data_IF_737470744817
#
_entry.id   IF_737470744817
#
_cell.length_a   1.000
_cell.length_b   1.000
_cell.length_c   1.000
_cell.angle_alpha   90.00
_cell.angle_beta   90.00
_cell.angle_gamma   90.00
#
_symmetry.space_group_name_H-M   'P 1'
#
loop_
_entity.id
_entity.type
_entity.pdbx_description
1 polymer ?
#
# COMPACT_ATOMS: atom_id res chain seq x y z
N UNK A 1 -26.39 53.58 22.18
CA UNK A 1 -25.97 52.14 21.12
C UNK A 1 -25.53 51.77 21.97
N UNK A 2 -25.54 50.86 23.19
CA UNK A 2 -24.68 50.21 24.04
C UNK A 2 -24.04 49.15 23.53
N UNK A 3 -22.82 48.51 22.99
CA UNK A 3 -22.14 47.76 22.38
C UNK A 3 -22.06 46.59 23.97
N UNK A 4 -22.69 45.82 23.41
CA UNK A 4 -23.09 44.72 25.03
C UNK A 4 -21.88 43.61 24.91
N UNK A 5 -21.36 43.76 25.80
CA UNK A 5 -19.68 43.06 26.19
C UNK A 5 -20.17 41.61 25.92
N UNK A 6 -19.96 40.49 25.13
CA UNK A 6 -19.77 39.27 25.15
C UNK A 6 -18.94 38.80 26.54
N UNK A 7 -19.41 38.43 27.52
CA UNK A 7 -18.26 37.62 28.19
C UNK A 7 -18.40 36.49 27.69
N UNK A 8 -16.87 35.94 27.25
CA UNK A 8 -16.26 35.20 27.05
C UNK A 8 -16.10 33.58 28.17
N UNK A 9 -16.74 33.72 29.10
CA UNK A 9 -16.83 32.37 29.77
C UNK A 9 -15.60 31.48 29.24
N UNK A 10 -14.57 31.39 29.14
CA UNK A 10 -13.57 30.71 29.05
C UNK A 10 -13.69 29.19 29.36
N UNK A 11 -13.65 28.22 28.19
CA UNK A 11 -14.21 27.07 28.00
C UNK A 11 -13.15 26.14 28.75
N UNK A 12 -13.39 25.43 30.03
CA UNK A 12 -12.32 24.85 30.86
C UNK A 12 -11.74 23.67 29.97
N UNK A 13 -10.97 23.43 29.66
CA UNK A 13 -9.78 22.08 29.25
C UNK A 13 -10.06 20.97 30.49
N UNK A 14 -10.80 19.99 29.89
CA UNK A 14 -11.34 18.92 30.53
C UNK A 14 -9.51 17.60 30.38
N UNK A 15 -8.74 17.91 31.86
CA UNK A 15 -7.62 17.16 31.54
C UNK A 15 -7.50 15.51 32.04
N UNK A 16 -8.90 15.27 32.07
CA UNK A 16 -8.60 13.30 32.25
C UNK A 16 -7.97 12.68 31.72
N UNK A 17 -7.32 12.95 30.44
CA UNK A 17 -6.82 11.92 29.74
C UNK A 17 -5.41 12.48 29.37
N UNK A 18 -5.14 13.47 29.83
CA UNK A 18 -3.94 14.13 29.84
C UNK A 18 -2.30 13.38 30.71
N UNK A 19 -1.91 12.72 30.22
CA UNK A 19 -0.83 11.93 30.26
C UNK A 19 0.41 12.65 30.24
N UNK A 20 1.44 12.56 31.90
CA UNK A 20 2.54 13.23 31.78
C UNK A 20 3.96 11.78 31.07
N UNK A 21 4.35 11.78 30.02
CA UNK A 21 4.98 10.88 29.48
C UNK A 21 6.23 11.53 29.55
N UNK A 22 7.31 10.47 29.65
CA UNK A 22 8.74 10.45 29.52
C UNK A 22 9.12 10.59 27.82
N UNK A 23 10.11 10.76 27.64
CA UNK A 23 10.58 11.10 25.99
C UNK A 23 10.50 9.45 25.41
N UNK A 24 10.47 9.66 24.15
CA UNK A 24 10.08 8.18 23.77
C UNK A 24 11.22 7.42 23.26
N UNK A 25 12.18 6.28 24.22
CA UNK A 25 12.58 5.70 24.47
C UNK A 25 12.59 4.22 23.33
N UNK A 26 12.68 3.54 22.13
CA UNK A 26 12.92 2.55 21.42
C UNK A 26 14.19 1.85 21.66
N UNK A 27 14.26 0.33 22.23
CA UNK A 27 15.11 -0.13 22.13
C UNK A 27 15.72 -0.90 20.52
N UNK A 28 16.65 -1.21 20.12
CA UNK A 28 17.27 -1.71 19.22
C UNK A 28 17.00 -3.05 19.11
N UNK A 29 16.20 -3.64 17.88
CA UNK A 29 15.72 -4.66 17.85
C UNK A 29 16.64 -5.01 16.45
N UNK A 30 17.23 -6.50 16.10
CA UNK A 30 17.13 -7.17 14.70
C UNK A 30 15.79 -7.79 14.50
N UNK A 31 15.67 -7.08 13.13
CA UNK A 31 14.55 -7.87 12.44
C UNK A 31 14.10 -8.34 11.49
N UNK A 32 14.41 -10.00 12.01
CA UNK A 32 14.82 -11.38 10.97
C UNK A 32 12.97 -11.51 10.52
N UNK A 33 11.73 -11.47 10.55
CA UNK A 33 10.59 -11.08 10.37
C UNK A 33 10.64 -11.08 8.27
N UNK A 34 9.54 -11.70 8.20
CA UNK A 34 9.25 -11.23 6.65
C UNK A 34 9.03 -9.53 7.12
N UNK A 35 8.91 -9.31 7.57
CA UNK A 35 8.88 -7.15 7.56
C UNK A 35 8.56 -6.61 9.01
N UNK A 36 8.78 -5.54 8.66
CA UNK A 36 9.62 -4.27 7.98
C UNK A 36 11.09 -5.04 8.53
N UNK A 37 12.12 -4.73 7.65
CA UNK A 37 13.24 -4.83 7.60
C UNK A 37 13.77 -3.92 8.65
N UNK A 38 15.49 -3.85 9.24
CA UNK A 38 16.14 -3.04 9.50
C UNK A 38 16.39 -1.80 8.78
N UNK A 39 16.38 -0.57 9.13
CA UNK A 39 16.79 0.14 7.65
C UNK A 39 18.06 0.87 7.82
N UNK A 40 18.43 1.14 6.76
CA UNK A 40 20.01 1.49 6.43
C UNK A 40 20.16 2.73 7.05
N UNK A 41 20.97 3.22 8.28
CA UNK A 41 21.62 4.50 8.87
C UNK A 41 21.31 5.74 7.97
N UNK A 42 21.68 5.32 6.68
CA UNK A 42 21.48 6.79 5.81
C UNK A 42 20.18 7.32 5.32
N UNK A 43 19.52 6.31 5.47
CA UNK A 43 17.47 6.30 5.58
C UNK A 43 16.79 6.84 6.45
N UNK A 44 17.72 6.54 7.91
CA UNK A 44 17.96 6.89 9.50
C UNK A 44 17.63 8.38 8.99
N UNK A 45 19.46 8.95 8.35
CA UNK A 45 19.30 10.19 8.62
C UNK A 45 18.32 10.79 7.62
N UNK A 46 18.35 10.72 6.72
CA UNK A 46 17.07 11.33 5.30
C UNK A 46 15.81 11.89 5.84
N UNK A 47 15.59 10.80 6.72
CA UNK A 47 14.00 10.80 7.50
C UNK A 47 14.40 12.22 8.52
N UNK A 48 15.49 11.94 8.86
CA UNK A 48 15.39 13.44 10.02
C UNK A 48 15.73 14.77 9.96
N UNK A 49 15.41 14.55 8.30
CA UNK A 49 15.79 16.34 7.98
C UNK A 49 14.60 16.97 7.58
N UNK A 50 14.84 18.57 7.96
CA UNK A 50 13.19 19.19 7.92
C UNK A 50 12.38 19.07 6.68
N UNK A 51 11.23 19.13 7.00
CA UNK A 51 10.22 19.14 6.21
C UNK A 51 10.03 19.64 4.60
N UNK A 52 10.34 19.68 3.56
CA UNK A 52 10.11 20.31 2.39
C UNK A 52 8.29 20.68 1.90
N UNK A 53 8.21 21.50 1.34
CA UNK A 53 7.11 21.89 0.95
C UNK A 53 6.23 20.82 -0.19
N UNK A 54 5.34 20.08 -0.17
CA UNK A 54 4.73 19.34 -1.71
C UNK A 54 5.16 20.04 -2.95
N UNK A 55 5.36 21.40 -2.97
CA UNK A 55 5.49 22.32 -4.38
C UNK A 55 6.89 22.72 -4.18
N UNK A 56 7.48 22.17 -3.96
CA UNK A 56 8.91 22.62 -3.43
C UNK A 56 9.71 22.06 -5.13
N UNK A 57 10.11 23.46 -5.61
CA UNK A 57 11.21 22.61 -7.00
C UNK A 57 11.85 21.52 -6.19
N UNK A 58 12.66 21.47 -5.37
CA UNK A 58 13.85 20.17 -4.79
C UNK A 58 13.00 18.96 -4.62
N UNK A 59 11.60 19.17 -3.93
CA UNK A 59 10.19 18.14 -3.71
C UNK A 59 10.26 17.60 -5.31
N UNK A 60 9.97 18.09 -5.86
CA UNK A 60 9.61 17.82 -7.79
C UNK A 60 11.08 17.14 -8.18
N UNK A 61 11.78 17.90 -7.91
CA UNK A 61 13.24 17.26 -8.42
C UNK A 61 13.54 15.58 -8.01
N UNK A 62 13.50 15.63 -6.49
CA UNK A 62 13.34 14.36 -5.87
C UNK A 62 12.83 13.31 -6.37
N UNK A 63 11.13 13.55 -6.64
CA UNK A 63 10.21 12.66 -7.01
C UNK A 63 10.20 12.11 -8.67
N UNK A 64 11.08 13.01 -9.29
CA UNK A 64 11.86 12.50 -10.70
C UNK A 64 12.65 11.79 -10.73
N UNK A 65 13.38 11.90 -9.83
CA UNK A 65 14.29 10.70 -9.17
C UNK A 65 14.41 9.06 -8.26
N UNK A 66 13.00 9.65 -8.00
CA UNK A 66 12.15 8.30 -7.30
C UNK A 66 10.96 7.12 -8.57
N UNK A 67 10.84 7.95 -9.42
CA UNK A 67 10.02 7.70 -10.34
C UNK A 67 11.52 7.03 -11.34
N UNK A 68 12.53 7.30 -11.87
CA UNK A 68 13.32 6.83 -12.12
C UNK A 68 13.84 5.92 -11.67
N UNK A 69 14.14 5.53 -10.40
CA UNK A 69 14.58 4.60 -9.58
C UNK A 69 13.83 3.24 -9.57
N UNK A 70 12.24 4.00 -9.76
CA UNK A 70 11.64 2.50 -9.83
C UNK A 70 11.49 1.77 -11.08
N UNK A 71 11.54 3.17 -12.25
CA UNK A 71 11.50 1.94 -13.48
C UNK A 71 12.71 1.62 -13.58
N UNK A 72 13.76 2.00 -13.14
CA UNK A 72 14.53 0.87 -12.71
C UNK A 72 14.72 -0.76 -11.82
N UNK A 73 14.04 -0.47 -11.26
CA UNK A 73 13.44 -1.32 -9.73
C UNK A 73 12.99 -2.36 -10.56
N UNK A 74 11.77 -2.02 -11.43
CA UNK A 74 10.48 -2.75 -12.04
C UNK A 74 10.85 -3.35 -13.48
N UNK A 75 12.36 -2.60 -14.00
CA UNK A 75 12.14 -2.76 -15.36
C UNK A 75 11.86 -2.95 -16.49
N UNK A 76 10.93 -1.69 -16.28
CA UNK A 76 9.78 -0.74 -17.28
C UNK A 76 10.63 0.41 -18.08
N UNK A 77 10.13 0.95 -19.02
CA UNK A 77 9.64 2.23 -19.21
C UNK A 77 8.37 2.80 -19.45
N UNK A 78 7.95 2.46 -18.41
CA UNK A 78 6.20 3.03 -18.44
C UNK A 78 6.68 4.24 -17.70
N UNK A 79 6.04 5.29 -18.47
CA UNK A 79 6.35 6.70 -18.20
C UNK A 79 5.28 6.99 -16.84
N UNK A 80 4.24 6.36 -16.83
CA UNK A 80 3.54 6.66 -15.64
C UNK A 80 3.99 5.48 -14.46
N UNK A 81 5.07 5.81 -13.87
CA UNK A 81 5.29 4.97 -12.67
C UNK A 81 5.71 6.00 -11.76
N UNK A 82 4.92 5.82 -10.39
CA UNK A 82 4.47 6.47 -9.29
C UNK A 82 5.18 5.82 -8.05
N UNK A 83 5.00 6.53 -7.12
CA UNK A 83 5.08 6.15 -5.69
C UNK A 83 3.53 6.16 -4.82
N UNK A 84 3.20 5.35 -4.36
CA UNK A 84 1.65 5.90 -3.54
C UNK A 84 2.22 5.84 -2.67
N UNK A 85 0.98 6.96 -1.98
CA UNK A 85 1.42 7.64 -0.58
C UNK A 85 0.80 6.51 0.59
N UNK A 86 1.29 5.64 0.77
CA UNK A 86 0.99 4.34 1.76
C UNK A 86 1.84 3.07 1.90
N UNK A 87 1.13 2.10 2.54
CA UNK A 87 1.81 1.17 2.80
C UNK A 87 1.60 -0.05 1.26
N UNK A 88 2.16 -1.47 1.20
CA UNK A 88 1.88 -2.07 -0.08
C UNK A 88 0.32 -2.41 -0.06
N UNK A 89 -0.51 -2.37 0.67
CA UNK A 89 -1.61 -2.57 0.82
C UNK A 89 -2.45 -1.34 0.09
N UNK A 90 -2.12 0.03 0.22
CA UNK A 90 -2.43 0.97 -0.10
C UNK A 90 -2.28 0.98 -1.92
N UNK A 91 -1.13 0.50 -2.54
CA UNK A 91 -0.62 0.18 -3.35
C UNK A 91 -1.81 -0.79 -5.06
N UNK A 92 -1.41 -2.06 -3.84
CA UNK A 92 -3.10 -2.68 -4.03
C UNK A 92 -3.98 -2.71 -4.66
N UNK A 93 -4.70 -1.84 -3.36
CA UNK A 93 -5.91 -1.06 -3.66
C UNK A 93 -6.08 0.34 -4.62
N UNK A 94 -5.08 1.05 -5.21
CA UNK A 94 -4.92 2.10 -6.07
C UNK A 94 -5.32 1.22 -7.49
N UNK A 95 -4.32 -0.10 -7.36
CA UNK A 95 -4.28 -0.72 -8.82
C UNK A 95 -5.60 -1.09 -8.81
N UNK A 96 -6.50 -2.13 -8.53
CA UNK A 96 -7.83 -2.32 -8.45
C UNK A 96 -8.92 -1.74 -8.37
N UNK A 97 -8.63 -0.46 -7.43
CA UNK A 97 -9.38 1.17 -7.95
C UNK A 97 -9.32 1.51 -9.16
N UNK A 98 -8.28 1.31 -10.36
CA UNK A 98 -8.43 2.10 -11.24
C UNK A 98 -8.53 0.76 -12.77
N UNK A 99 -8.34 -0.58 -12.60
CA UNK A 99 -8.62 -1.54 -13.19
C UNK A 99 -9.48 -2.20 -13.55
N UNK A 100 -10.57 -2.13 -12.31
CA UNK A 100 -11.76 -3.05 -12.05
C UNK A 100 -12.76 -2.08 -11.97
N UNK A 101 -13.56 -2.81 -12.86
CA UNK A 101 -15.11 -1.56 -13.22
C UNK A 101 -16.16 -2.38 -12.70
N UNK A 102 -17.02 -2.24 -12.02
CA UNK A 102 -18.48 -2.92 -11.36
C UNK A 102 -18.98 -4.12 -12.62
N UNK A 103 -18.93 -5.28 -11.91
CA UNK A 103 -19.52 -6.31 -13.18
C UNK A 103 -18.69 -6.99 -14.20
N UNK A 104 -17.69 -6.40 -14.00
CA UNK A 104 -16.12 -6.97 -15.38
C UNK A 104 -15.61 -8.45 -13.81
N UNK A 105 -15.27 -9.48 -14.98
CA UNK A 105 -15.05 -10.30 -14.28
C UNK A 105 -13.39 -10.62 -14.22
N UNK A 106 -12.75 -10.65 -13.06
CA UNK A 106 -11.48 -10.62 -12.55
C UNK A 106 -10.83 -12.08 -12.45
N UNK A 107 -9.95 -12.82 -12.80
CA UNK A 107 -9.09 -14.03 -12.53
C UNK A 107 -8.14 -13.73 -11.32
N UNK A 108 -8.67 -14.17 -10.09
CA UNK A 108 -7.02 -13.91 -9.53
C UNK A 108 -6.68 -15.13 -8.57
N UNK A 109 -5.60 -15.64 -9.24
CA UNK A 109 -4.56 -16.44 -8.15
C UNK A 109 -4.20 -16.24 -7.01
N UNK A 110 -4.81 -17.88 -6.14
CA UNK A 110 -4.94 -18.04 -4.65
C UNK A 110 -3.77 -18.47 -4.13
N UNK A 111 -2.69 -18.32 -4.12
CA UNK A 111 -1.50 -19.59 -3.15
C UNK A 111 -1.42 -18.70 -1.94
N UNK A 112 -2.10 -18.03 -1.10
CA UNK A 112 -1.63 -17.62 0.39
C UNK A 112 -2.51 -16.55 0.30
N UNK A 113 -2.51 -15.92 1.55
CA UNK A 113 -3.51 -14.80 2.16
C UNK A 113 -3.26 -13.32 1.34
N UNK A 114 -2.04 -13.26 0.34
CA UNK A 114 -2.09 -12.19 -0.55
C UNK A 114 -3.50 -12.24 -1.11
N UNK A 115 -3.35 -13.03 -2.22
CA UNK A 115 -4.10 -14.09 -3.28
C UNK A 115 -5.90 -13.60 -2.58
N UNK A 116 -5.74 -14.23 -1.04
CA UNK A 116 -7.70 -13.90 -0.80
C UNK A 116 -7.52 -12.13 -0.49
N UNK A 117 -6.65 -11.48 -0.65
CA UNK A 117 -6.63 -9.73 0.37
C UNK A 117 -7.03 -9.33 -1.69
N UNK A 118 -6.51 -9.79 -2.88
CA UNK A 118 -6.91 -9.26 -3.94
C UNK A 118 -8.39 -9.64 -4.39
N UNK A 119 -8.80 -10.73 -4.06
CA UNK A 119 -10.30 -11.57 -3.88
C UNK A 119 -10.97 -10.50 -3.18
N UNK A 120 -10.69 -10.11 -1.79
CA UNK A 120 -11.77 -9.24 -0.91
C UNK A 120 -11.77 -7.74 -1.78
N UNK A 121 -10.72 -7.00 -2.39
CA UNK A 121 -10.59 -6.13 -3.28
C UNK A 121 -11.30 -5.93 -4.23
N UNK A 122 -11.05 -6.83 -5.06
CA UNK A 122 -11.86 -7.01 -6.15
C UNK A 122 -13.29 -6.85 -5.81
N UNK A 123 -13.76 -8.03 -5.42
CA UNK A 123 -15.22 -8.27 -4.49
C UNK A 123 -15.90 -6.64 -4.24
N UNK A 124 -14.85 -5.96 -3.74
CA UNK A 124 -15.71 -4.67 -3.02
C UNK A 124 -16.03 -3.81 -4.27
N UNK A 125 -15.01 -3.57 -5.07
CA UNK A 125 -15.21 -2.83 -6.17
C UNK A 125 -15.80 -3.45 -7.32
N UNK A 126 -16.80 -4.75 -6.72
CA UNK A 126 -18.13 -4.43 -7.44
C UNK A 126 -17.79 -5.90 -8.68
N UNK A 127 -16.47 -6.66 -8.66
CA UNK A 127 -16.16 -7.47 -9.59
C UNK A 127 -16.48 -8.43 -9.87
N UNK A 128 -16.66 -9.79 -10.71
CA UNK A 128 -16.91 -11.03 -10.57
C UNK A 128 -15.17 -11.70 -10.27
N UNK A 129 -15.52 -12.08 -9.34
CA UNK A 129 -13.95 -12.67 -8.83
C UNK A 129 -14.04 -14.47 -8.87
N UNK A 130 -13.34 -14.72 -9.81
CA UNK A 130 -12.80 -15.96 -10.48
C UNK A 130 -11.66 -16.64 -9.60
N UNK A 131 -11.38 -17.48 -8.51
CA UNK A 131 -10.36 -18.08 -7.89
C UNK A 131 -10.04 -18.82 -9.10
N UNK A 132 -8.58 -18.58 -9.23
CA UNK A 132 -7.52 -19.64 -9.37
C UNK A 132 -6.71 -20.45 -8.03
N UNK A 133 -7.23 -21.34 -7.45
CA UNK A 133 -6.19 -22.02 -6.51
C UNK A 133 -5.46 -22.85 -6.48
N UNK A 134 -3.84 -23.08 -5.64
CA UNK A 134 -3.00 -24.22 -4.95
C UNK A 134 -2.64 -24.16 -3.60
N UNK A 135 -2.81 -25.77 -2.94
CA UNK A 135 -2.38 -26.08 -2.35
C UNK A 135 -1.24 -24.88 -1.37
N UNK A 136 -1.29 -24.14 -0.36
CA UNK A 136 -0.50 -23.38 0.65
C UNK A 136 1.12 -24.15 0.40
N UNK A 137 2.15 -23.45 0.04
CA UNK A 137 2.99 -24.19 -0.30
C UNK A 137 3.45 -24.49 -1.76
N UNK A 138 2.20 -23.98 -2.83
CA UNK A 138 2.81 -24.74 -3.71
C UNK A 138 2.57 -23.44 -4.78
N UNK A 139 2.62 -23.37 -5.98
CA UNK A 139 2.71 -21.88 -7.05
C UNK A 139 1.67 -22.78 -8.31
N UNK A 140 0.82 -21.91 -8.97
CA UNK A 140 0.28 -22.31 -9.94
C UNK A 140 0.93 -22.36 -10.74
N UNK A 141 0.22 -23.60 -11.80
CA UNK A 141 0.89 -23.85 -12.80
C UNK A 141 0.39 -22.80 -14.06
N UNK A 142 1.31 -22.45 -15.21
CA UNK A 142 0.68 -22.02 -16.43
C UNK A 142 -0.48 -22.64 -17.22
N UNK A 143 -0.66 -23.51 -17.71
CA UNK A 143 -1.56 -24.41 -17.56
C UNK A 143 -3.20 -24.24 -17.02
N UNK A 144 -2.99 -24.01 -15.70
CA UNK A 144 -4.14 -23.73 -15.15
C UNK A 144 -4.53 -22.18 -14.92
N UNK A 145 -3.63 -21.42 -15.30
CA UNK A 145 -3.71 -20.31 -15.19
C UNK A 145 -4.16 -19.61 -16.85
N UNK A 146 -3.81 -20.06 -17.83
CA UNK A 146 -4.18 -20.42 -18.95
C UNK A 146 -5.73 -20.51 -19.36
N UNK A 147 -5.66 -21.90 -19.07
CA UNK A 147 -7.59 -22.39 -18.88
C UNK A 147 -8.67 -21.81 -18.35
N UNK A 148 -8.06 -20.66 -17.01
CA UNK A 148 -8.86 -20.15 -16.20
C UNK A 148 -9.20 -19.15 -17.24
N UNK A 149 -7.89 -18.49 -17.94
CA UNK A 149 -8.33 -17.10 -19.05
C UNK A 149 -8.79 -17.09 -20.03
N UNK A 150 -8.58 -18.40 -20.18
CA UNK A 150 -9.19 -18.85 -21.76
C UNK A 150 -10.92 -18.97 -21.56
N UNK A 151 -10.97 -19.80 -20.47
CA UNK A 151 -12.54 -20.29 -19.70
C UNK A 151 -13.33 -18.89 -19.51
N UNK A 152 -12.72 -17.71 -18.50
CA UNK A 152 -13.85 -16.70 -17.84
C UNK A 152 -13.14 -15.85 -18.99
N UNK A 153 -12.13 -15.24 -19.55
CA UNK A 153 -11.67 -14.15 -20.46
C UNK A 153 -11.59 -13.17 -19.69
N UNK A 154 -10.91 -12.69 -18.73
CA UNK A 154 -11.37 -11.52 -17.50
C UNK A 154 -10.70 -10.50 -18.17
N UNK A 155 -11.06 -9.56 -17.84
CA UNK A 155 -10.90 -7.89 -18.13
C UNK A 155 -9.65 -7.98 -17.43
N UNK A 156 -9.41 -7.95 -16.35
CA UNK A 156 -8.06 -8.62 -15.27
C UNK A 156 -7.44 -10.01 -14.65
N UNK A 157 -6.59 -9.99 -15.37
CA UNK A 157 -5.44 -11.47 -13.73
C UNK A 157 -4.87 -10.60 -13.01
N UNK A 158 -5.16 -10.86 -11.58
CA UNK A 158 -4.27 -10.65 -10.72
C UNK A 158 -3.38 -11.58 -9.78
N UNK A 159 -2.24 -11.47 -9.92
CA UNK A 159 -1.29 -12.49 -9.53
C UNK A 159 -0.38 -12.03 -8.29
N UNK A 160 -0.35 -12.91 -7.00
CA UNK A 160 1.05 -12.25 -6.51
C UNK A 160 1.86 -13.40 -6.88
N UNK A 161 3.23 -12.44 -7.15
CA UNK A 161 4.87 -13.34 -7.42
C UNK A 161 5.51 -13.86 -6.30
N UNK A 162 5.80 -13.02 -4.77
CA UNK A 162 6.40 -14.01 -3.98
C UNK A 162 5.14 -13.75 -3.17
N UNK A 163 4.39 -14.89 -2.41
CA UNK A 163 3.92 -15.10 -1.58
C UNK A 163 3.98 -15.12 -0.02
N UNK A 164 4.25 -14.00 0.72
CA UNK A 164 5.24 -14.02 2.14
C UNK A 164 4.17 -14.67 3.05
N UNK A 165 2.78 -15.34 2.92
CA UNK A 165 2.38 -16.10 4.00
C UNK A 165 3.00 -16.81 4.03
N UNK A 166 2.88 -18.17 2.80
CA UNK A 166 3.46 -19.15 2.47
C UNK A 166 4.94 -19.42 2.23
N UNK A 167 5.96 -18.47 1.68
CA UNK A 167 6.95 -18.32 1.23
C UNK A 167 7.47 -19.25 -0.17
N UNK A 168 6.28 -18.84 -1.31
CA UNK A 168 6.21 -19.08 -2.65
C UNK A 168 6.51 -18.17 -3.52
#
# INVERSE_FOLDING_TARGET
MTVSSLSSAALSVNEAHRLRLDPIATPDRLLLGPGPSNADPRVLQAIARPPLSHLDPLYLELMNEVQEMLRYAWQTDNRFTIPVSGTGSAAMEATIANTVEPGETVVVGVIGYFGKRLVDMCGRYGAKVVEVSAPWGEALSLDTLTQAVEQHKPAVLALVHAETSTGV
#
